data_IF_103538616592
#
_entry.id   IF_103538616592
#
_cell.length_a   1.000
_cell.length_b   1.000
_cell.length_c   1.000
_cell.angle_alpha   90.00
_cell.angle_beta   90.00
_cell.angle_gamma   90.00
#
_symmetry.space_group_name_H-M   'P 1'
#
loop_
_entity.id
_entity.type
_entity.pdbx_description
1 polymer ?
#
# COMPACT_ATOMS: atom_id res chain seq x y z
N UNK A 1 3.15 -18.72 2.97
CA UNK A 1 3.95 -18.61 1.75
C UNK A 1 5.36 -18.44 2.32
N UNK A 2 6.02 -19.28 1.27
CA UNK A 2 7.99 -18.67 1.13
C UNK A 2 8.15 -17.31 1.46
N UNK A 3 7.17 -16.88 0.40
CA UNK A 3 7.34 -15.52 0.31
C UNK A 3 7.21 -14.50 1.17
N UNK A 4 6.42 -14.56 2.17
CA UNK A 4 5.83 -14.19 3.02
C UNK A 4 6.89 -14.16 4.25
N UNK A 5 7.41 -15.71 4.35
CA UNK A 5 8.39 -15.94 5.33
C UNK A 5 9.89 -15.05 5.49
N UNK A 6 10.08 -15.06 3.96
CA UNK A 6 11.47 -14.31 3.86
C UNK A 6 11.29 -12.81 3.93
N UNK A 7 9.98 -12.33 3.50
CA UNK A 7 9.36 -10.48 3.89
C UNK A 7 9.73 -10.31 4.86
N UNK A 8 9.27 -11.17 6.03
CA UNK A 8 9.47 -11.17 7.81
C UNK A 8 10.38 -11.19 8.45
N UNK A 9 11.48 -11.88 7.84
CA UNK A 9 12.40 -11.87 7.73
C UNK A 9 13.84 -10.84 7.16
N UNK A 10 13.05 -9.89 6.34
CA UNK A 10 13.74 -8.43 6.08
C UNK A 10 14.78 -9.19 4.56
N UNK A 11 14.84 -10.71 4.08
CA UNK A 11 15.47 -10.75 3.41
C UNK A 11 14.50 -10.35 1.61
N UNK A 12 14.15 -9.34 1.27
CA UNK A 12 13.47 -8.97 0.64
C UNK A 12 13.89 -9.49 -1.13
N UNK A 13 15.08 -9.08 -1.06
CA UNK A 13 16.27 -10.67 -2.44
C UNK A 13 14.82 -11.54 -2.45
N UNK A 14 15.10 -12.59 -1.43
CA UNK A 14 14.30 -14.41 -1.79
C UNK A 14 12.91 -13.90 -1.18
N UNK A 15 12.06 -12.91 -0.75
CA UNK A 15 11.11 -12.91 -0.85
C UNK A 15 10.32 -12.41 -1.95
N UNK A 16 11.29 -11.46 -2.82
CA UNK A 16 10.29 -11.38 -4.28
C UNK A 16 10.30 -12.28 -5.52
N UNK A 17 11.90 -13.31 -5.33
CA UNK A 17 11.59 -14.14 -5.93
C UNK A 17 10.45 -15.41 -5.48
N UNK A 18 10.96 -15.75 -4.13
CA UNK A 18 9.56 -16.56 -4.28
C UNK A 18 8.14 -15.89 -4.29
N UNK A 19 8.03 -15.05 -4.25
CA UNK A 19 6.91 -14.36 -4.80
C UNK A 19 5.96 -14.19 -5.80
N UNK A 20 7.38 -13.86 -6.51
CA UNK A 20 7.15 -13.76 -8.19
C UNK A 20 6.84 -15.14 -9.03
N UNK A 21 7.98 -16.34 -8.33
CA UNK A 21 7.27 -17.75 -8.47
C UNK A 21 6.03 -18.05 -8.51
N UNK A 22 5.43 -17.70 -7.47
CA UNK A 22 4.49 -18.50 -6.87
C UNK A 22 2.90 -17.73 -8.07
N UNK A 23 3.74 -16.06 -7.69
CA UNK A 23 1.85 -15.17 -8.71
C UNK A 23 2.19 -15.63 -10.29
N UNK A 24 3.24 -15.91 -10.90
CA UNK A 24 3.14 -16.33 -12.57
C UNK A 24 3.10 -17.45 -12.30
N UNK A 25 3.62 -18.48 -11.74
CA UNK A 25 3.21 -19.58 -11.85
C UNK A 25 1.56 -20.20 -12.13
N UNK A 26 0.98 -19.26 -10.55
CA UNK A 26 -0.59 -19.53 -10.89
C UNK A 26 -1.39 -18.77 -11.99
N UNK A 27 -1.11 -17.43 -12.28
CA UNK A 27 -1.46 -16.76 -13.71
C UNK A 27 -1.16 -18.02 -14.90
N UNK A 28 -0.26 -18.29 -15.16
CA UNK A 28 0.34 -19.29 -15.89
C UNK A 28 -0.54 -20.83 -16.32
N UNK A 29 -0.70 -21.17 -15.07
CA UNK A 29 -1.66 -22.58 -14.95
C UNK A 29 -3.23 -22.06 -14.53
N UNK A 30 -3.43 -21.21 -14.19
CA UNK A 30 -4.97 -21.24 -13.80
C UNK A 30 -5.69 -19.95 -14.03
N UNK A 31 -4.85 -18.56 -13.90
CA UNK A 31 -5.22 -17.43 -13.97
C UNK A 31 -5.08 -16.24 -13.29
N UNK A 32 -5.18 -15.08 -13.36
CA UNK A 32 -4.95 -13.99 -12.04
C UNK A 32 -6.13 -13.67 -11.27
N UNK A 33 -7.06 -14.64 -11.16
CA UNK A 33 -8.00 -14.06 -10.50
C UNK A 33 -8.29 -15.28 -9.73
N UNK A 34 -6.96 -16.91 -9.67
CA UNK A 34 -6.79 -17.64 -8.65
C UNK A 34 -5.76 -16.98 -7.79
N UNK A 35 -4.62 -15.48 -8.28
CA UNK A 35 -3.74 -15.60 -7.06
C UNK A 35 -4.05 -15.07 -5.79
N UNK A 36 -3.28 -15.35 -5.12
CA UNK A 36 -4.02 -14.46 -4.00
C UNK A 36 -3.85 -13.29 -3.32
N UNK A 37 -4.79 -12.80 -3.30
CA UNK A 37 -4.50 -11.42 -2.97
C UNK A 37 -3.63 -10.74 -2.26
N UNK A 38 -2.88 -11.56 -1.08
CA UNK A 38 -2.07 -11.20 0.36
C UNK A 38 -0.92 -11.15 -0.57
N UNK A 39 -0.70 -12.62 -1.50
CA UNK A 39 0.67 -13.17 -2.15
C UNK A 39 0.93 -11.54 -2.82
N UNK A 40 -0.18 -11.06 -3.71
CA UNK A 40 0.40 -9.52 -4.65
C UNK A 40 0.66 -8.56 -3.85
N UNK A 41 -0.01 -8.22 -2.99
CA UNK A 41 0.16 -7.15 -1.45
C UNK A 41 1.76 -7.22 -1.08
N UNK A 42 2.17 -8.65 -0.50
CA UNK A 42 3.48 -8.51 0.18
C UNK A 42 4.63 -8.55 -0.90
N UNK A 43 4.20 -9.06 -2.45
CA UNK A 43 5.47 -8.45 -3.38
C UNK A 43 5.20 -7.14 -3.80
N UNK A 44 4.35 -6.36 -3.66
CA UNK A 44 4.19 -4.78 -3.48
C UNK A 44 4.90 -4.58 -2.40
N UNK A 45 4.82 -4.24 -1.63
CA UNK A 45 5.59 -4.18 -0.04
C UNK A 45 7.17 -4.69 -0.11
N UNK A 46 7.00 -5.86 -0.86
CA UNK A 46 8.83 -5.94 -0.92
C UNK A 46 9.36 -5.17 -1.88
N UNK A 47 8.91 -4.80 -3.21
CA UNK A 47 9.48 -3.78 -4.09
C UNK A 47 8.95 -2.18 -3.42
N UNK A 48 8.47 -1.71 -2.54
CA UNK A 48 8.62 -0.78 -1.41
C UNK A 48 9.88 -0.67 -0.91
N UNK A 49 10.33 -1.84 0.11
CA UNK A 49 11.20 -2.33 0.44
C UNK A 49 12.90 -2.32 -0.35
N UNK A 50 12.65 -2.59 -1.59
CA UNK A 50 13.08 -2.49 -2.45
C UNK A 50 13.76 -0.82 -3.49
N UNK A 51 12.72 -0.26 -2.99
CA UNK A 51 12.90 1.44 -3.51
C UNK A 51 12.29 1.03 -4.91
N UNK A 52 11.30 0.01 -5.72
CA UNK A 52 10.93 -0.07 -7.03
C UNK A 52 9.48 0.68 -6.80
N UNK A 53 9.23 1.68 -6.78
CA UNK A 53 7.42 2.55 -6.67
C UNK A 53 6.67 1.75 -7.92
N UNK A 54 7.40 2.08 -9.35
CA UNK A 54 6.53 1.85 -10.23
C UNK A 54 6.15 0.25 -10.14
N UNK A 55 6.93 -0.81 -9.78
CA UNK A 55 6.19 -2.28 -9.76
C UNK A 55 5.49 -2.41 -8.31
N UNK A 56 5.76 -2.13 -7.43
CA UNK A 56 4.77 -1.54 -5.99
C UNK A 56 3.23 -1.15 -6.53
N UNK A 57 3.42 -0.06 -7.37
CA UNK A 57 2.15 0.47 -7.90
C UNK A 57 1.36 -0.45 -8.77
N UNK A 58 2.33 -1.09 -9.67
CA UNK A 58 1.40 -2.52 -10.60
C UNK A 58 1.10 -3.34 -9.64
N UNK A 59 1.32 -3.64 -8.70
CA UNK A 59 1.24 -4.90 -7.95
C UNK A 59 -0.20 -4.50 -6.76
N UNK A 60 -0.04 -3.23 -6.39
CA UNK A 60 -1.55 -2.88 -5.67
C UNK A 60 -2.23 -2.56 -6.95
N UNK A 61 -2.46 -2.43 -7.83
CA UNK A 61 -3.64 -2.25 -8.65
C UNK A 61 -3.70 -3.78 -8.82
N UNK A 62 -2.98 -4.32 -8.97
CA UNK A 62 -3.46 -5.94 -9.66
C UNK A 62 -4.22 -6.84 -8.04
N UNK A 63 -3.47 -6.28 -7.14
CA UNK A 63 -4.17 -6.72 -5.72
C UNK A 63 -6.06 -6.26 -5.38
N UNK A 64 -5.78 -5.15 -5.63
CA UNK A 64 -7.38 -4.55 -5.87
C UNK A 64 -8.56 -4.76 -7.19
N UNK A 65 -7.71 -5.27 -8.12
CA UNK A 65 -8.67 -6.54 -9.38
C UNK A 65 -9.13 -7.11 -8.86
N UNK A 66 -7.89 -8.36 -7.72
CA UNK A 66 -8.16 -9.79 -6.88
C UNK A 66 -9.22 -9.62 -6.11
N UNK A 67 -8.91 -8.29 -5.18
CA UNK A 67 -9.68 -8.10 -3.88
C UNK A 67 -10.38 -6.10 -3.77
N UNK A 68 -11.43 -6.12 -4.42
CA UNK A 68 -11.47 -4.69 -4.93
C UNK A 68 -11.58 -4.03 -3.25
N UNK A 69 -11.33 -4.58 -2.39
CA UNK A 69 -12.33 -3.89 -1.00
C UNK A 69 -10.94 -3.58 -0.03
N UNK A 70 -10.09 -4.38 -0.62
CA UNK A 70 -8.35 -4.39 0.37
C UNK A 70 -8.34 -3.23 0.93
N UNK A 71 -8.30 -2.94 1.81
CA UNK A 71 -8.14 -1.20 2.93
C UNK A 71 -6.71 -1.45 2.77
N UNK A 72 -5.94 -2.62 2.50
CA UNK A 72 -4.60 -2.50 2.69
C UNK A 72 -3.90 -1.84 1.80
N UNK A 73 -3.91 -2.47 0.34
CA UNK A 73 -3.99 -1.64 -1.13
C UNK A 73 -3.92 -0.43 -1.26
N UNK A 74 -5.74 0.32 -0.51
CA UNK A 74 -5.78 1.50 -1.02
C UNK A 74 -4.83 2.28 0.38
N UNK A 75 -4.22 1.91 1.23
CA UNK A 75 -3.65 2.75 1.97
C UNK A 75 -2.44 2.43 1.65
N UNK A 76 -1.41 1.34 1.26
CA UNK A 76 -0.13 2.01 0.51
C UNK A 76 -0.51 2.11 -0.87
N UNK A 77 -1.29 2.35 -1.76
CA UNK A 77 -1.39 3.58 -2.72
C UNK A 77 -1.34 4.74 -2.04
N UNK A 78 -2.17 5.71 -0.75
CA UNK A 78 -2.34 6.44 -0.65
C UNK A 78 -0.89 7.22 0.03
N UNK A 79 -0.35 6.42 0.57
CA UNK A 79 1.54 6.59 0.51
C UNK A 79 2.17 7.15 -0.18
N UNK A 80 1.99 6.31 -1.40
CA UNK A 80 2.47 6.26 -2.67
C UNK A 80 2.30 8.18 -3.41
N UNK A 81 0.76 8.30 -3.44
CA UNK A 81 0.13 9.56 -3.47
C UNK A 81 1.06 10.45 -2.75
N UNK A 82 0.76 10.46 -1.80
CA UNK A 82 1.23 11.30 -0.65
C UNK A 82 2.62 11.46 -1.17
N UNK A 83 3.70 10.50 -0.82
CA UNK A 83 5.11 10.73 -1.58
C UNK A 83 5.37 11.20 -2.79
N UNK A 84 4.68 11.06 -3.57
CA UNK A 84 5.12 11.66 -5.17
C UNK A 84 4.11 13.02 -5.04
N UNK A 85 3.40 13.69 -3.82
CA UNK A 85 2.81 14.89 -3.68
C UNK A 85 1.30 15.21 -4.25
N UNK A 86 0.32 14.15 -5.06
CA UNK A 86 -0.55 13.83 -5.42
C UNK A 86 -1.52 13.77 -4.04
N UNK A 87 -1.80 15.10 -3.07
CA UNK A 87 -2.55 14.84 -1.97
C UNK A 87 -3.72 14.55 -2.46
N UNK A 88 -4.36 15.40 -3.71
CA UNK A 88 -6.50 14.83 -3.96
C UNK A 88 -6.24 13.26 -4.14
N UNK A 89 -5.52 12.72 -4.86
CA UNK A 89 -5.44 11.44 -4.77
C UNK A 89 -5.19 10.73 -3.25
N UNK A 90 -4.33 11.08 -2.64
CA UNK A 90 -3.70 10.45 -1.38
C UNK A 90 -5.26 10.41 -0.39
N UNK A 91 -5.68 11.96 -0.64
CA UNK A 91 -7.00 11.51 0.39
C UNK A 91 -7.94 11.06 -0.35
N UNK A 92 -8.32 10.91 -1.27
CA UNK A 92 -9.37 9.91 -1.93
C UNK A 92 -9.13 8.55 -1.61
N UNK A 93 -7.84 8.33 -1.65
CA UNK A 93 -7.48 6.68 -1.30
C UNK A 93 -7.75 6.75 0.10
N UNK A 94 -7.36 7.09 1.47
CA UNK A 94 -7.45 7.28 2.47
C UNK A 94 -8.75 6.92 3.07
N UNK A 95 -9.60 7.75 2.56
CA UNK A 95 -11.41 7.34 2.66
C UNK A 95 -11.73 5.98 2.13
N UNK A 96 -11.32 5.32 1.37
CA UNK A 96 -11.33 4.55 0.69
C UNK A 96 -10.50 3.30 1.71
N UNK A 97 -9.22 3.18 2.03
CA UNK A 97 -8.82 2.28 3.03
C UNK A 97 -9.89 2.24 4.11
N UNK A 98 -10.02 3.80 4.47
CA UNK A 98 -10.39 3.76 5.94
C UNK A 98 -12.15 2.74 6.01
N UNK A 99 -12.76 3.55 5.35
CA UNK A 99 -14.10 2.74 5.02
C UNK A 99 -13.80 1.52 4.66
N UNK A 100 -13.17 0.48 4.16
CA UNK A 100 -13.28 -0.89 3.60
C UNK A 100 -12.39 -1.68 5.37
N UNK A 101 -11.30 -0.78 5.78
CA UNK A 101 -10.81 -0.83 7.22
C UNK A 101 -12.36 -0.99 8.39
N UNK A 102 -12.91 -0.09 7.97
CA UNK A 102 -14.14 -0.21 9.29
C UNK A 102 -15.29 -1.18 9.13
N UNK A 103 -14.87 -1.66 7.39
CA UNK A 103 -16.02 -3.02 7.23
C UNK A 103 -15.43 -4.18 7.45
N UNK A 104 -14.14 -4.11 7.87
CA UNK A 104 -13.36 -5.44 8.15
C UNK A 104 -12.45 -5.67 6.95
N UNK A 105 -12.66 -4.86 5.68
CA UNK A 105 -11.65 -5.69 4.80
C UNK A 105 -10.38 -5.24 4.78
N UNK A 106 -9.85 -5.91 5.57
CA UNK A 106 -8.10 -5.63 5.75
C UNK A 106 -7.32 -6.90 6.02
N UNK A 107 -6.26 -7.31 5.93
CA UNK A 107 -5.01 -8.05 6.13
C UNK A 107 -5.32 -8.44 7.46
N UNK A 108 -5.91 -9.28 8.22
CA UNK A 108 -6.18 -9.72 9.28
C UNK A 108 -6.38 -11.37 9.51
N UNK A 109 -6.23 -11.88 10.71
CA UNK A 109 -6.58 -13.14 11.36
C UNK A 109 -6.98 -13.33 12.83
N UNK A 110 -7.86 -14.12 12.88
CA UNK A 110 -8.53 -14.07 14.24
C UNK A 110 -7.26 -14.71 15.17
N UNK A 111 -7.15 -13.71 16.64
CA UNK A 111 -6.30 -13.99 17.40
C UNK A 111 -4.89 -13.98 16.93
N UNK A 112 -4.14 -13.36 15.96
CA UNK A 112 -2.52 -13.28 15.56
C UNK A 112 -2.98 -12.16 14.65
N UNK A 113 -1.85 -11.67 15.13
CA UNK A 113 -1.38 -10.26 14.07
C UNK A 113 -0.60 -10.62 13.33
N UNK A 114 -0.68 -9.98 11.84
CA UNK A 114 -0.21 -10.32 10.95
C UNK A 114 0.71 -9.29 10.49
N UNK A 115 1.79 -10.08 9.61
CA UNK A 115 3.01 -8.96 9.14
C UNK A 115 2.37 -7.50 8.32
N UNK A 116 2.91 -6.40 8.75
CA UNK A 116 2.23 -5.32 7.97
C UNK A 116 1.05 -5.00 8.24
N UNK A 117 0.66 -5.76 9.38
CA UNK A 117 -1.01 -5.50 9.48
C UNK A 117 -1.11 -3.55 9.77
N UNK A 118 -2.13 -3.32 9.18
CA UNK A 118 -2.54 -1.58 8.91
C UNK A 118 -3.74 -1.81 10.66
N UNK A 119 -3.54 -0.71 11.25
CA UNK A 119 -4.42 -0.23 12.49
C UNK A 119 -5.45 1.16 11.79
N UNK A 120 -6.43 1.38 12.26
CA UNK A 120 -7.36 2.83 12.05
C UNK A 120 -6.36 3.99 12.34
N UNK A 121 -5.34 4.02 13.08
CA UNK A 121 -4.40 4.78 13.84
C UNK A 121 -3.75 5.12 12.85
N UNK A 122 -2.95 4.50 12.39
CA UNK A 122 -2.03 4.18 10.74
C UNK A 122 -2.68 5.24 9.85
N UNK A 123 -3.84 4.89 9.31
CA UNK A 123 -5.14 5.54 8.08
C UNK A 123 -5.25 7.13 8.85
N UNK A 124 -5.31 6.95 9.97
CA UNK A 124 -5.58 8.55 10.91
C UNK A 124 -4.43 9.36 10.49
N UNK A 125 -3.47 8.63 11.33
CA UNK A 125 -1.70 9.55 11.03
C UNK A 125 -1.55 9.79 9.67
N UNK A 126 -1.67 8.82 8.92
CA UNK A 126 -1.62 9.44 6.67
C UNK A 126 -2.50 10.69 6.74
N UNK A 127 -3.83 10.78 6.98
CA UNK A 127 -4.59 11.53 6.53
C UNK A 127 -3.66 12.88 7.04
N UNK A 128 -3.50 12.83 8.62
CA UNK A 128 -3.07 13.85 9.05
C UNK A 128 -1.64 14.35 8.50
N UNK A 129 -0.84 13.39 8.26
CA UNK A 129 0.40 13.82 7.20
C UNK A 129 0.08 14.60 6.27
N UNK A 130 -0.97 14.10 5.38
CA UNK A 130 -1.23 14.63 3.88
C UNK A 130 -1.66 16.14 4.47
N UNK A 131 -2.74 16.37 5.34
CA UNK A 131 -3.29 17.61 5.69
C UNK A 131 -2.32 18.62 6.26
N UNK A 132 -1.35 18.13 7.34
CA UNK A 132 -0.54 19.04 7.73
C UNK A 132 0.48 19.38 6.83
N UNK A 133 0.94 18.85 5.58
CA UNK A 133 1.34 19.46 4.27
C UNK A 133 0.62 20.52 3.50
N UNK A 134 -0.73 20.95 3.71
CA UNK A 134 -1.59 21.81 3.11
C UNK A 134 -1.02 22.91 4.06
N UNK A 135 -1.07 23.06 5.38
CA UNK A 135 -1.08 24.20 6.14
C UNK A 135 0.63 24.81 6.45
N UNK A 136 1.26 24.34 5.86
CA UNK A 136 3.00 24.69 5.26
C UNK A 136 3.02 25.70 4.06
N UNK A 137 2.51 24.60 3.29
CA UNK A 137 2.48 25.86 2.37
C UNK A 137 1.64 26.87 1.86
N UNK A 138 0.54 27.11 2.30
CA UNK A 138 0.12 28.18 2.73
C UNK A 138 0.42 29.44 3.40
N UNK A 139 1.74 28.91 4.09
CA UNK A 139 2.46 30.35 4.70
C UNK A 139 3.63 30.45 3.96
N UNK A 140 3.51 31.01 2.45
CA UNK A 140 4.97 31.37 2.22
C UNK A 140 4.16 32.72 2.19
N UNK A 141 5.13 33.29 3.06
CA UNK A 141 4.56 34.84 2.21
C UNK A 141 5.21 35.79 1.37
N UNK A 142 4.05 36.46 1.31
CA UNK A 142 4.10 37.46 -0.33
C UNK A 142 5.30 38.36 0.38
N UNK A 143 6.18 38.50 -0.64
CA UNK A 143 7.47 39.20 -0.76
C UNK A 143 6.33 40.34 -1.28
N UNK A 144 6.34 41.62 -0.05
CA UNK A 144 6.02 42.96 -0.66
C UNK A 144 7.20 43.61 -1.07
N UNK A 145 7.29 43.13 -2.57
CA UNK A 145 8.33 44.25 -3.04
C UNK A 145 7.85 45.80 -2.96
N UNK A 146 8.37 46.14 -1.67
CA UNK A 146 8.41 47.58 -1.66
C UNK A 146 9.73 48.17 -1.65
N UNK A 147 9.41 49.10 -2.64
CA UNK A 147 10.23 50.24 -3.12
C UNK A 147 11.21 50.40 -3.96
#
# INVERSE_FOLDING_TARGET
MRGIAYYGLGDYPQALYSLSLYIDSTIDNEGEEWVDAFAVLYRALTYEKLGDDINMKADLDRTLRIYPALADAYFHQARLASKEGDKAEAQELIKQAESNFKDGYYHNRPYVEVLEQIYLEDIEALADSVQQNLLTLNKRPLKIVGD
#
